data_IF_393509559624
#
_entry.id   IF_393509559624
#
_cell.length_a   1.000
_cell.length_b   1.000
_cell.length_c   1.000
_cell.angle_alpha   90.00
_cell.angle_beta   90.00
_cell.angle_gamma   90.00
#
_symmetry.space_group_name_H-M   'P 1'
#
loop_
_entity.id
_entity.type
_entity.pdbx_description
1 polymer ?
#
# COMPACT_ATOMS: atom_id res chain seq x y z
N UNK A 1 -4.45 6.79 11.50
CA UNK A 1 -4.71 7.71 10.24
C UNK A 1 -4.24 9.12 10.15
N UNK A 2 -4.04 9.19 8.79
CA UNK A 2 -3.75 10.80 8.20
C UNK A 2 -4.50 11.35 8.70
N UNK A 3 -4.87 12.65 9.20
CA UNK A 3 -5.30 13.90 9.53
C UNK A 3 -4.98 15.37 8.59
N UNK A 4 -5.67 15.44 7.62
CA UNK A 4 -5.35 16.59 6.97
C UNK A 4 -6.08 18.00 6.58
N UNK A 5 -7.61 17.56 7.87
CA UNK A 5 -8.21 18.55 8.07
C UNK A 5 -7.91 20.32 8.05
N UNK A 6 -6.65 20.65 8.67
CA UNK A 6 -6.02 22.06 9.02
C UNK A 6 -4.62 21.66 7.77
N UNK A 7 -4.93 21.19 6.93
CA UNK A 7 -3.55 21.35 6.22
C UNK A 7 -3.15 21.85 4.79
N UNK A 8 -2.51 22.94 4.63
CA UNK A 8 -2.23 23.66 3.35
C UNK A 8 -1.46 23.41 2.76
N UNK A 9 -1.24 23.56 1.19
CA UNK A 9 0.08 23.65 0.42
C UNK A 9 0.55 25.02 0.56
N UNK A 10 2.15 24.79 1.41
CA UNK A 10 2.14 25.95 1.63
C UNK A 10 3.60 26.54 0.16
N UNK A 11 3.96 25.48 -0.29
CA UNK A 11 5.09 25.52 -1.64
C UNK A 11 4.87 24.84 -2.69
N UNK A 12 4.54 24.83 -4.23
CA UNK A 12 4.17 23.77 -4.91
C UNK A 12 5.59 23.87 -5.98
N UNK A 13 5.52 23.56 -6.59
CA UNK A 13 6.55 22.42 -7.50
C UNK A 13 6.31 22.00 -8.99
N UNK A 14 6.19 22.11 -10.09
CA UNK A 14 5.44 21.15 -11.09
C UNK A 14 6.63 21.20 -11.85
N UNK A 15 6.97 20.56 -12.15
CA UNK A 15 8.15 19.84 -13.20
C UNK A 15 7.58 18.68 -14.45
N UNK A 16 7.84 18.89 -15.57
CA UNK A 16 7.92 17.71 -16.77
C UNK A 16 8.96 16.68 -16.57
N UNK A 17 8.49 15.10 -16.38
CA UNK A 17 10.13 14.09 -16.29
C UNK A 17 9.06 13.06 -17.61
N UNK A 18 10.12 12.86 -18.21
CA UNK A 18 10.24 12.28 -19.59
C UNK A 18 10.39 10.75 -19.22
N UNK A 19 10.14 9.97 -20.06
CA UNK A 19 10.80 8.43 -20.11
C UNK A 19 12.35 9.03 -20.83
N UNK A 20 13.31 8.01 -20.07
CA UNK A 20 14.77 8.35 -20.44
C UNK A 20 14.93 7.20 -21.66
N UNK A 21 14.49 5.92 -21.62
CA UNK A 21 14.38 4.94 -22.68
C UNK A 21 13.95 5.69 -24.45
N UNK A 22 13.01 6.66 -24.04
CA UNK A 22 12.79 7.65 -25.36
C UNK A 22 13.19 8.65 -25.65
N UNK A 23 14.13 9.06 -24.63
CA UNK A 23 15.18 10.52 -24.66
C UNK A 23 14.03 11.78 -24.36
N UNK A 24 13.09 11.58 -24.01
CA UNK A 24 12.37 12.55 -23.37
C UNK A 24 12.84 13.75 -22.48
N UNK A 25 13.73 13.67 -22.30
CA UNK A 25 15.05 14.50 -21.25
C UNK A 25 13.56 15.07 -20.09
N UNK A 26 14.06 16.34 -19.10
CA UNK A 26 13.40 16.85 -18.69
C UNK A 26 12.91 18.32 -18.19
N UNK A 27 12.05 19.00 -18.06
CA UNK A 27 11.22 20.60 -18.16
C UNK A 27 11.17 20.37 -16.45
N UNK A 28 11.98 21.56 -16.10
CA UNK A 28 12.39 21.87 -15.21
C UNK A 28 11.26 23.17 -15.04
N UNK A 29 10.52 23.88 -13.59
CA UNK A 29 10.40 24.94 -13.23
C UNK A 29 11.41 25.75 -12.58
N UNK A 30 11.11 26.77 -13.15
CA UNK A 30 12.22 28.06 -12.06
C UNK A 30 11.49 28.63 -10.83
N UNK A 31 10.46 28.39 -10.67
CA UNK A 31 9.70 29.63 -10.14
C UNK A 31 8.68 28.46 -9.47
N UNK A 32 7.57 28.60 -8.31
CA UNK A 32 6.75 28.31 -7.39
C UNK A 32 5.62 28.33 -8.42
N UNK A 33 4.36 27.40 -7.91
CA UNK A 33 2.75 27.65 -8.72
C UNK A 33 2.16 28.33 -7.40
N UNK A 34 1.87 29.27 -8.35
CA UNK A 34 0.58 30.22 -7.64
C UNK A 34 -0.57 29.41 -7.16
N UNK A 35 -0.77 29.15 -5.65
CA UNK A 35 -1.98 28.48 -5.04
C UNK A 35 -2.43 29.64 -4.19
N UNK A 36 -2.52 30.74 -4.14
CA UNK A 36 -3.30 31.65 -3.53
C UNK A 36 -4.92 31.85 -3.18
N UNK A 37 -5.26 31.38 -4.15
CA UNK A 37 -6.84 30.60 -4.19
C UNK A 37 -7.52 29.63 -3.29
N UNK A 38 -8.31 30.25 -2.46
CA UNK A 38 -9.07 28.62 -1.39
C UNK A 38 -9.74 27.85 -2.20
N UNK A 39 -10.70 27.61 -3.28
CA UNK A 39 -11.21 27.02 -3.85
C UNK A 39 -9.62 25.52 -4.68
N UNK A 40 -8.77 26.64 -5.10
CA UNK A 40 -7.44 25.80 -5.65
C UNK A 40 -6.72 25.17 -4.42
N UNK A 41 -6.33 25.91 -3.24
CA UNK A 41 -6.22 25.00 -2.57
C UNK A 41 -6.72 24.02 -1.62
N UNK A 42 -7.87 24.19 -1.59
CA UNK A 42 -9.09 22.54 -1.09
C UNK A 42 -8.95 21.83 -2.58
N UNK A 43 -8.39 21.69 -3.42
CA UNK A 43 -8.52 21.13 -4.81
C UNK A 43 -7.68 20.40 -4.78
N UNK A 44 -6.13 21.17 -4.33
CA UNK A 44 -5.01 20.61 -4.14
C UNK A 44 -4.51 19.19 -3.17
N UNK A 45 -5.32 20.03 -1.69
CA UNK A 45 -5.42 18.97 -0.55
C UNK A 45 -5.95 17.60 -0.65
N UNK A 46 -7.13 17.68 -1.35
CA UNK A 46 -8.17 16.64 -1.95
C UNK A 46 -6.89 16.07 -2.61
N UNK A 47 -6.87 16.53 -3.57
CA UNK A 47 -5.98 16.16 -4.66
C UNK A 47 -4.61 15.02 -4.35
N UNK A 48 -3.99 15.57 -3.69
CA UNK A 48 -2.76 14.97 -3.14
C UNK A 48 -2.59 14.09 -1.82
N UNK A 49 -4.10 14.26 -1.08
CA UNK A 49 -4.11 13.34 0.38
C UNK A 49 -5.07 12.26 -0.47
N UNK A 50 -5.97 12.20 -0.94
CA UNK A 50 -7.09 11.14 -2.12
C UNK A 50 -6.33 9.84 -1.69
N UNK A 51 -4.77 9.47 -2.24
CA UNK A 51 -4.33 8.05 -2.13
C UNK A 51 -3.93 7.55 -0.73
N UNK A 52 -4.08 8.20 0.07
CA UNK A 52 -4.03 7.96 1.73
C UNK A 52 -4.87 7.66 2.72
N UNK A 53 -6.00 7.29 2.05
CA UNK A 53 -6.80 6.90 3.59
C UNK A 53 -6.67 6.09 4.32
N UNK A 54 -5.81 5.10 3.73
CA UNK A 54 -5.87 3.78 4.72
C UNK A 54 -3.87 3.46 4.70
N UNK A 55 -2.88 4.27 4.79
CA UNK A 55 -1.16 4.12 4.56
C UNK A 55 -1.07 2.96 5.26
N UNK A 56 -0.01 2.22 4.72
CA UNK A 56 0.85 1.57 4.85
C UNK A 56 2.37 2.67 5.35
N UNK A 57 2.95 2.52 6.34
CA UNK A 57 3.65 3.53 6.60
C UNK A 57 5.19 2.43 6.04
N UNK A 58 5.99 3.47 5.47
CA UNK A 58 7.53 2.91 4.85
C UNK A 58 8.12 3.91 5.55
N UNK A 59 9.89 3.91 5.21
CA UNK A 59 10.92 4.27 5.53
C UNK A 59 11.87 4.25 4.78
N UNK A 60 12.62 5.19 4.28
CA UNK A 60 13.81 5.27 3.40
C UNK A 60 14.74 3.66 3.83
N UNK A 61 15.61 3.47 2.82
CA UNK A 61 16.79 2.54 3.25
C UNK A 61 17.71 2.68 1.62
N UNK A 62 19.03 2.37 2.25
CA UNK A 62 19.92 2.09 1.20
C UNK A 62 21.33 0.68 2.18
N UNK A 63 21.51 0.19 0.98
CA UNK A 63 22.58 -0.83 1.59
C UNK A 63 23.68 -0.40 2.23
N UNK A 64 24.13 1.12 2.10
CA UNK A 64 24.75 1.69 2.44
C UNK A 64 24.33 2.68 3.56
N UNK A 65 23.47 2.66 4.21
CA UNK A 65 22.35 3.49 5.36
C UNK A 65 21.68 4.42 4.59
N UNK A 66 20.73 4.71 4.97
CA UNK A 66 19.22 5.32 4.87
C UNK A 66 20.28 6.83 4.65
N UNK A 67 20.85 7.08 5.28
CA UNK A 67 21.53 8.86 5.17
C UNK A 67 21.74 9.46 3.91
N UNK A 68 22.82 7.79 3.20
CA UNK A 68 22.96 8.00 1.57
C UNK A 68 22.21 8.06 1.15
N UNK A 69 20.61 7.66 0.94
CA UNK A 69 19.36 7.73 -0.23
C UNK A 69 19.51 9.19 -0.46
N UNK A 70 19.40 8.98 -2.08
CA UNK A 70 19.40 10.68 -2.46
C UNK A 70 17.89 11.43 -2.00
N UNK A 71 16.58 10.46 -2.27
CA UNK A 71 15.56 11.03 -1.54
C UNK A 71 15.55 11.38 -0.05
N UNK A 72 16.47 10.72 0.77
CA UNK A 72 16.21 11.30 2.64
C UNK A 72 17.13 12.41 2.30
N UNK A 73 18.30 12.36 1.47
CA UNK A 73 18.97 14.17 1.90
C UNK A 73 18.54 14.82 1.14
N UNK A 74 17.57 15.07 -0.08
CA UNK A 74 16.83 15.96 -0.72
C UNK A 74 15.48 16.71 0.18
N UNK A 75 14.69 15.59 0.90
CA UNK A 75 13.78 15.74 2.04
C UNK A 75 14.35 16.23 2.99
N UNK A 76 15.01 15.93 3.68
CA UNK A 76 15.87 16.50 4.83
C UNK A 76 16.37 17.99 4.57
N UNK A 77 17.05 18.06 3.67
CA UNK A 77 17.47 19.67 3.07
C UNK A 77 15.99 20.73 2.78
N UNK A 78 14.96 19.69 2.47
CA UNK A 78 14.18 20.65 2.16
C UNK A 78 13.33 20.87 3.33
N UNK A 79 13.25 20.09 4.53
CA UNK A 79 12.49 19.93 5.91
C UNK A 79 12.95 21.08 6.34
N UNK A 80 14.73 21.46 6.40
CA UNK A 80 15.50 22.50 6.99
C UNK A 80 14.90 24.07 7.06
N UNK A 81 14.89 23.93 5.22
CA UNK A 81 14.83 25.18 4.83
C UNK A 81 14.54 25.23 3.62
N UNK A 82 12.68 25.07 3.55
CA UNK A 82 11.74 24.62 2.76
C UNK A 82 11.77 26.01 1.25
N UNK A 83 11.54 27.03 1.92
CA UNK A 83 11.66 28.41 1.20
C UNK A 83 12.67 28.31 -0.06
N UNK A 84 13.99 27.78 0.11
CA UNK A 84 15.46 28.10 -0.34
C UNK A 84 15.56 27.11 -1.12
N UNK A 85 15.42 25.79 -0.08
CA UNK A 85 16.15 24.66 -0.86
C UNK A 85 15.18 23.65 -1.29
N UNK A 86 13.67 24.14 -1.80
CA UNK A 86 12.51 23.27 -2.29
C UNK A 86 12.71 23.28 -4.47
N UNK A 87 13.11 24.63 -4.49
CA UNK A 87 13.28 24.35 -6.10
C UNK A 87 14.85 23.75 -6.49
N UNK A 88 15.78 23.86 -5.89
CA UNK A 88 17.22 22.93 -6.12
C UNK A 88 16.77 21.31 -5.92
N UNK A 89 16.25 21.44 -4.82
CA UNK A 89 15.92 19.59 -4.30
C UNK A 89 15.18 19.12 -5.83
N UNK A 90 14.05 20.17 -5.61
CA UNK A 90 12.71 19.24 -6.88
C UNK A 90 13.57 19.21 -8.09
N UNK A 91 14.48 20.18 -8.44
CA UNK A 91 15.40 19.85 -9.64
C UNK A 91 16.08 18.28 -9.57
N UNK A 92 16.70 18.31 -8.75
CA UNK A 92 17.04 16.83 -8.28
C UNK A 92 16.47 15.58 -8.15
N UNK A 93 14.98 15.51 -7.53
CA UNK A 93 14.23 14.56 -7.37
C UNK A 93 13.52 14.48 -8.66
N UNK A 94 13.57 15.45 -10.11
CA UNK A 94 12.88 15.30 -11.34
C UNK A 94 13.75 14.38 -11.55
N UNK A 95 15.05 14.79 -11.72
CA UNK A 95 15.91 14.11 -12.45
C UNK A 95 16.65 12.55 -11.99
N UNK A 96 16.48 12.45 -10.76
CA UNK A 96 16.51 11.14 -10.26
C UNK A 96 15.73 10.40 -11.11
N UNK A 97 14.28 10.79 -10.68
CA UNK A 97 12.87 10.42 -11.66
C UNK A 97 13.28 10.35 -13.73
N UNK A 98 13.77 10.71 -13.77
CA UNK A 98 14.51 10.89 -15.09
C UNK A 98 15.04 9.70 -15.39
N UNK A 99 15.71 9.44 -14.65
CA UNK A 99 17.24 8.55 -14.31
C UNK A 99 16.97 7.10 -14.66
N UNK A 100 15.64 6.97 -13.44
CA UNK A 100 15.16 5.42 -13.33
C UNK A 100 14.24 4.76 -14.33
N UNK A 101 13.74 6.07 -15.08
CA UNK A 101 12.39 5.91 -15.92
C UNK A 101 13.08 5.23 -17.39
N UNK A 102 13.69 4.03 -17.17
CA UNK A 102 14.55 3.80 -18.14
C UNK A 102 13.39 2.23 -19.16
N UNK A 103 12.58 1.99 -18.66
CA UNK A 103 11.68 1.06 -19.12
C UNK A 103 10.46 1.57 -20.47
N UNK A 104 10.64 0.91 -21.45
CA UNK A 104 9.34 1.90 -22.09
C UNK A 104 7.77 1.42 -21.76
N UNK A 105 7.60 0.79 -20.40
CA UNK A 105 5.93 1.06 -20.15
C UNK A 105 5.98 2.41 -18.66
N UNK A 106 7.04 3.15 -18.54
CA UNK A 106 7.12 4.50 -18.00
C UNK A 106 6.63 5.48 -18.93
N UNK A 107 5.52 5.89 -18.39
CA UNK A 107 4.83 6.97 -18.63
C UNK A 107 5.51 8.60 -18.59
N UNK A 108 5.61 9.34 -19.39
CA UNK A 108 5.98 11.06 -18.84
C UNK A 108 5.13 11.77 -18.46
N UNK A 109 5.12 12.24 -17.38
CA UNK A 109 4.19 13.49 -17.44
C UNK A 109 4.58 14.52 -16.33
N UNK A 110 3.86 15.08 -15.71
CA UNK A 110 3.66 15.98 -14.86
C UNK A 110 4.71 15.29 -13.44
N UNK A 111 5.42 15.91 -12.84
CA UNK A 111 5.87 15.77 -11.27
C UNK A 111 5.33 16.84 -10.56
N UNK A 112 4.71 16.48 -9.12
CA UNK A 112 4.53 17.88 -8.32
C UNK A 112 4.94 17.64 -7.29
N UNK A 113 5.80 18.70 -6.84
CA UNK A 113 6.72 18.46 -5.44
C UNK A 113 5.58 19.35 -4.39
N UNK A 114 5.81 19.22 -3.49
CA UNK A 114 4.79 19.90 -2.68
C UNK A 114 4.93 19.49 -1.39
N UNK A 115 5.21 21.40 -0.30
CA UNK A 115 5.40 21.21 0.96
C UNK A 115 4.27 21.41 1.69
N UNK A 116 3.73 20.74 2.46
CA UNK A 116 2.59 20.65 3.44
C UNK A 116 2.68 21.44 4.65
N UNK A 117 2.00 22.02 5.46
CA UNK A 117 2.04 22.37 7.01
C UNK A 117 0.88 21.59 7.63
N UNK A 118 1.21 21.28 9.00
CA UNK A 118 0.12 21.04 9.77
C UNK A 118 -0.49 19.75 8.99
N UNK A 119 -0.11 18.26 8.89
CA UNK A 119 -0.61 17.31 8.45
C UNK A 119 -0.25 16.33 9.64
N UNK A 120 -1.29 15.68 10.29
CA UNK A 120 -1.50 15.04 11.13
C UNK A 120 -1.12 13.51 11.23
N UNK A 121 -0.73 12.64 12.30
CA UNK A 121 -0.38 11.50 11.66
C UNK A 121 -0.25 10.90 13.13
N UNK A 122 -0.37 9.55 13.57
CA UNK A 122 -0.44 9.13 15.31
C UNK A 122 -0.58 10.39 16.31
N UNK A 123 -1.67 10.71 16.51
CA UNK A 123 -1.54 12.05 17.12
C UNK A 123 -0.84 13.51 17.23
N UNK A 124 -0.07 13.70 16.40
CA UNK A 124 1.01 14.24 16.16
C UNK A 124 0.98 15.02 15.34
N UNK A 125 1.23 15.85 15.24
CA UNK A 125 1.15 17.47 13.47
C UNK A 125 2.19 17.59 13.07
N UNK A 126 2.97 17.65 11.67
CA UNK A 126 4.04 17.58 11.47
C UNK A 126 4.22 18.43 10.20
N UNK A 127 5.11 18.88 9.84
CA UNK A 127 4.96 19.50 8.44
C UNK A 127 4.95 18.20 7.20
N UNK A 128 5.16 18.16 6.03
CA UNK A 128 5.27 16.88 5.01
C UNK A 128 5.82 16.96 3.80
N UNK A 129 6.70 16.75 3.46
CA UNK A 129 6.95 17.18 1.38
C UNK A 129 6.28 15.73 1.00
N UNK A 130 5.59 15.85 0.00
CA UNK A 130 4.45 15.40 -0.99
C UNK A 130 5.80 15.45 -2.34
N UNK A 131 5.69 14.07 -3.07
CA UNK A 131 5.83 13.89 -4.99
C UNK A 131 5.05 13.25 -4.79
N UNK A 132 4.20 13.52 -6.44
CA UNK A 132 3.38 12.92 -7.14
C UNK A 132 3.59 13.24 -8.54
N UNK A 133 3.52 11.98 -9.06
CA UNK A 133 3.50 11.66 -10.50
C UNK A 133 2.08 11.53 -11.08
N UNK A 134 1.73 12.69 -12.11
CA UNK A 134 0.50 12.66 -13.33
C UNK A 134 1.01 11.78 -14.52
N UNK A 135 0.38 10.52 -14.80
CA UNK A 135 1.28 10.36 -16.06
C UNK A 135 -0.42 10.24 -16.97
N UNK A 136 -1.52 10.10 -16.86
CA UNK A 136 -2.56 10.19 -17.20
C UNK A 136 -3.49 11.80 -17.17
N UNK A 137 -3.84 12.62 -18.23
CA UNK A 137 -4.95 13.55 -17.98
C UNK A 137 -5.94 12.88 -19.11
N UNK A 138 -7.49 12.92 -18.12
CA UNK A 138 -8.76 13.03 -18.87
C UNK A 138 -8.70 14.44 -19.73
N UNK A 139 -9.89 13.95 -20.99
CA UNK A 139 -10.47 14.93 -21.24
C UNK A 139 -12.06 15.71 -20.82
N UNK A 140 -12.27 16.75 -20.35
CA UNK A 140 -13.19 17.18 -20.40
C UNK A 140 -14.00 18.47 -21.51
N UNK A 141 -15.26 18.19 -21.04
CA UNK A 141 -15.86 19.62 -22.28
C UNK A 141 -16.31 20.75 -21.19
N UNK A 142 -15.20 21.59 -20.98
CA UNK A 142 -15.73 22.73 -20.40
C UNK A 142 -17.18 24.01 -20.67
N UNK A 143 -17.89 23.77 -20.00
CA UNK A 143 -19.05 25.13 -20.16
C UNK A 143 -18.64 26.23 -20.29
N UNK A 144 -18.70 27.11 -20.92
CA UNK A 144 -18.60 28.75 -20.33
C UNK A 144 -19.92 29.17 -20.72
N UNK A 145 -20.59 29.89 -19.53
CA UNK A 145 -21.84 30.75 -20.00
C UNK A 145 -21.67 32.22 -20.24
N UNK A 146 -22.06 32.57 -21.74
CA UNK A 146 -21.84 33.89 -22.31
C UNK A 146 -23.97 34.29 -22.03
N UNK A 147 -23.67 35.44 -22.64
CA UNK A 147 -25.03 36.23 -22.17
C UNK A 147 -26.29 35.47 -23.11
N UNK A 148 -26.05 34.66 -23.93
CA UNK A 148 -27.38 34.17 -24.59
C UNK A 148 -27.02 33.04 -24.92
N UNK A 149 -25.68 32.38 -24.93
CA UNK A 149 -25.60 31.06 -25.35
C UNK A 149 -24.42 30.33 -24.56
N UNK A 150 -23.65 29.09 -24.37
CA UNK A 150 -22.83 28.63 -23.88
C UNK A 150 -21.48 28.64 -25.23
N UNK A 151 -20.12 28.68 -24.80
CA UNK A 151 -19.02 28.49 -25.46
C UNK A 151 -18.42 27.02 -24.84
N UNK A 152 -18.49 25.98 -25.66
CA UNK A 152 -17.79 25.06 -25.43
C UNK A 152 -16.05 24.50 -25.93
N UNK A 153 -15.55 24.53 -24.51
CA UNK A 153 -13.78 23.95 -25.02
C UNK A 153 -13.62 22.28 -24.35
N UNK A 154 -12.97 21.93 -25.20
CA UNK A 154 -12.35 20.39 -24.71
C UNK A 154 -11.03 21.30 -23.95
N UNK A 155 -10.76 20.69 -22.71
CA UNK A 155 -9.80 20.68 -21.57
C UNK A 155 -9.01 19.54 -20.79
N UNK A 156 -8.18 19.34 -21.27
CA UNK A 156 -7.08 18.03 -20.12
C UNK A 156 -6.83 18.91 -18.80
N UNK A 157 -7.35 17.71 -18.18
CA UNK A 157 -7.22 17.75 -16.75
C UNK A 157 -6.56 16.38 -15.97
N UNK A 158 -6.83 16.73 -14.60
CA UNK A 158 -6.85 15.42 -14.03
C UNK A 158 -7.52 15.30 -12.54
N UNK A 159 -8.20 14.14 -13.02
CA UNK A 159 -9.26 13.88 -11.32
C UNK A 159 -8.96 14.26 -10.22
N UNK A 160 -9.42 14.91 -8.99
CA UNK A 160 -8.88 15.07 -7.44
C UNK A 160 -8.95 13.67 -7.00
N UNK A 161 -8.84 12.60 -7.52
CA UNK A 161 -9.14 11.21 -7.18
C UNK A 161 -8.14 10.25 -7.93
N UNK A 162 -7.53 11.34 -9.10
CA UNK A 162 -6.48 10.16 -10.25
C UNK A 162 -5.19 10.13 -10.32
N UNK A 163 -4.45 10.67 -9.03
CA UNK A 163 -3.17 10.82 -8.96
C UNK A 163 -2.44 9.53 -9.16
N UNK A 164 -1.83 9.27 -10.04
CA UNK A 164 -1.23 7.27 -10.44
C UNK A 164 -0.27 6.99 -9.46
N UNK A 165 0.95 8.19 -9.13
CA UNK A 165 1.82 7.82 -8.34
C UNK A 165 2.13 8.84 -6.97
N UNK A 166 2.40 8.25 -5.84
CA UNK A 166 2.16 9.21 -4.85
C UNK A 166 2.94 8.94 -3.82
N UNK A 167 4.05 9.79 -3.27
CA UNK A 167 4.70 9.30 -2.04
C UNK A 167 4.55 10.94 -0.72
N UNK A 168 4.14 10.65 0.10
CA UNK A 168 3.76 11.49 1.31
C UNK A 168 5.04 11.51 2.29
N UNK A 169 6.09 11.95 2.66
CA UNK A 169 7.33 11.88 3.72
C UNK A 169 6.99 13.30 4.82
N UNK A 170 6.48 12.29 5.81
CA UNK A 170 6.33 13.11 7.18
C UNK A 170 7.40 13.45 7.74
N UNK A 171 7.44 14.67 8.20
CA UNK A 171 8.84 15.09 8.86
C UNK A 171 8.52 14.81 10.44
N UNK A 172 8.80 13.52 10.37
CA UNK A 172 8.42 12.68 11.61
C UNK A 172 9.52 11.25 11.36
N UNK A 173 10.34 11.14 12.45
CA UNK A 173 11.08 10.19 13.16
C UNK A 173 12.62 9.88 11.77
N UNK A 174 12.88 11.05 11.78
CA UNK A 174 14.34 11.72 10.73
C UNK A 174 15.44 10.89 11.09
N UNK A 175 15.45 9.87 12.53
CA UNK A 175 16.71 9.18 12.98
C UNK A 175 16.39 7.98 12.28
N UNK A 176 15.47 7.27 11.86
CA UNK A 176 14.77 5.93 11.57
C UNK A 176 14.50 6.01 9.79
N UNK A 177 14.61 7.17 9.15
CA UNK A 177 14.61 7.43 7.33
C UNK A 177 13.23 7.90 7.16
N UNK A 178 12.77 8.83 8.11
CA UNK A 178 11.28 9.29 7.97
C UNK A 178 9.95 8.45 8.10
N UNK A 179 8.65 9.12 8.14
CA UNK A 179 7.71 8.48 8.27
C UNK A 179 7.18 8.24 6.85
N UNK A 180 7.08 7.07 5.59
CA UNK A 180 6.74 7.65 4.63
C UNK A 180 5.14 6.92 4.10
N UNK A 181 4.44 7.46 3.23
CA UNK A 181 3.45 7.09 2.86
C UNK A 181 3.64 7.04 1.53
N UNK A 182 3.04 5.66 0.83
CA UNK A 182 3.03 5.70 -1.12
C UNK A 182 1.98 4.91 -1.36
N UNK A 183 1.46 4.76 -2.85
CA UNK A 183 0.50 4.63 -3.61
C UNK A 183 1.33 4.65 -5.20
N UNK A 184 1.20 3.58 -5.52
CA UNK A 184 0.89 3.57 -7.01
C UNK A 184 -0.44 2.75 -7.66
N UNK A 185 -0.79 3.22 -8.41
CA UNK A 185 -2.39 2.87 -9.34
C UNK A 185 -2.32 2.27 -10.68
N UNK A 186 -1.11 1.97 -10.62
CA UNK A 186 -0.64 2.02 -12.26
C UNK A 186 -0.46 0.08 -11.87
N UNK A 187 -0.95 -0.57 -11.20
CA UNK A 187 -1.19 -1.98 -10.96
C UNK A 187 0.07 -3.07 -11.23
N UNK A 188 0.72 -2.13 -11.95
CA UNK A 188 1.78 -3.28 -13.16
C UNK A 188 2.81 -3.44 -12.27
N UNK A 189 3.39 -4.54 -11.79
CA UNK A 189 4.71 -5.21 -10.67
C UNK A 189 5.92 -4.37 -11.14
N UNK A 190 6.59 -4.39 -12.67
CA UNK A 190 7.69 -3.04 -13.29
C UNK A 190 7.43 -1.89 -12.61
N UNK A 191 5.98 -1.40 -13.02
CA UNK A 191 5.63 0.07 -13.01
C UNK A 191 5.76 0.36 -11.32
N UNK A 192 6.22 -0.64 -10.44
CA UNK A 192 5.28 -0.42 -8.72
C UNK A 192 7.12 -0.73 -8.58
N UNK A 193 8.12 -1.19 -9.15
CA UNK A 193 9.33 -1.53 -8.36
C UNK A 193 10.29 -0.40 -9.09
N UNK A 194 9.85 0.50 -10.16
CA UNK A 194 10.43 1.74 -10.44
C UNK A 194 10.48 2.84 -9.20
N UNK A 195 9.14 3.22 -8.85
CA UNK A 195 8.32 3.66 -8.16
C UNK A 195 8.87 3.58 -6.74
N UNK A 196 8.73 2.62 -6.53
CA UNK A 196 9.32 2.36 -4.94
C UNK A 196 10.78 1.53 -4.06
N UNK A 197 10.98 1.08 -5.31
CA UNK A 197 12.58 1.02 -5.06
C UNK A 197 13.57 1.61 -5.77
N UNK A 198 13.57 1.71 -7.11
CA UNK A 198 14.67 2.33 -7.68
C UNK A 198 14.67 3.98 -7.79
N UNK A 199 13.41 4.51 -7.54
CA UNK A 199 13.11 6.23 -7.19
C UNK A 199 13.05 6.34 -5.52
N UNK A 200 12.08 5.75 -4.76
CA UNK A 200 12.23 5.86 -3.65
C UNK A 200 12.94 5.28 -2.56
N UNK A 201 13.49 3.93 -2.88
CA UNK A 201 14.76 3.23 -1.77
C UNK A 201 13.59 2.95 -0.70
N UNK A 202 12.38 2.83 -0.45
CA UNK A 202 11.67 2.14 1.02
C UNK A 202 11.60 1.01 0.88
N UNK A 203 11.52 0.76 1.79
CA UNK A 203 10.95 -0.53 2.70
C UNK A 203 9.91 -0.52 3.80
N UNK A 204 9.24 -1.09 4.20
CA UNK A 204 7.97 -1.29 5.35
C UNK A 204 8.53 -1.06 6.84
N UNK A 205 8.20 0.43 7.63
CA UNK A 205 8.44 0.07 8.77
C UNK A 205 8.10 -1.19 9.72
N UNK A 206 9.00 -1.24 10.43
CA UNK A 206 8.76 -2.14 11.57
C UNK A 206 7.71 -2.29 12.63
N UNK A 207 6.71 -2.03 12.29
CA UNK A 207 5.47 -1.63 13.11
C UNK A 207 4.42 -2.35 13.43
N UNK A 208 3.56 -2.32 14.11
CA UNK A 208 2.08 -2.97 14.40
C UNK A 208 1.60 -3.74 13.08
N UNK A 209 1.40 -2.69 11.99
CA UNK A 209 0.82 -3.16 10.76
C UNK A 209 1.59 -4.01 9.88
N UNK A 210 3.03 -3.75 9.97
CA UNK A 210 4.29 -4.83 9.27
C UNK A 210 4.23 -5.94 9.76
N UNK A 211 4.09 -5.79 11.47
CA UNK A 211 3.88 -7.53 11.93
C UNK A 211 3.02 -8.25 11.61
N UNK A 212 1.39 -7.43 11.82
CA UNK A 212 0.28 -8.14 11.77
C UNK A 212 0.28 -8.66 10.34
N UNK A 213 0.50 -7.91 9.09
CA UNK A 213 0.80 -8.48 7.80
C UNK A 213 1.48 -9.77 8.07
N UNK A 214 2.84 -9.54 8.41
CA UNK A 214 3.68 -11.03 8.05
C UNK A 214 2.62 -11.97 8.62
N UNK A 215 2.29 -11.93 9.99
CA UNK A 215 1.53 -13.06 10.59
C UNK A 215 1.01 -13.56 10.02
N UNK A 216 -0.78 -12.70 9.15
CA UNK A 216 -1.19 -13.07 8.75
C UNK A 216 -0.78 -13.85 7.20
N UNK A 217 0.22 -13.70 6.74
CA UNK A 217 1.01 -14.20 5.62
C UNK A 217 0.89 -15.53 5.81
N UNK A 218 3.11 -15.46 6.71
CA UNK A 218 3.14 -16.48 7.38
C UNK A 218 1.75 -17.76 7.47
N UNK A 219 0.68 -17.34 8.29
CA UNK A 219 -0.31 -18.06 8.80
C UNK A 219 -1.14 -18.76 7.43
N UNK A 220 -1.34 -18.23 6.48
CA UNK A 220 -1.82 -18.42 5.16
C UNK A 220 -0.75 -19.59 4.55
N UNK A 221 0.05 -19.38 4.39
CA UNK A 221 1.37 -20.00 3.62
C UNK A 221 1.58 -21.33 3.92
N UNK A 222 1.58 -21.50 6.10
CA UNK A 222 2.04 -22.59 6.48
C UNK A 222 0.84 -23.54 6.25
N UNK A 223 -0.78 -22.51 6.28
CA UNK A 223 -1.85 -23.51 6.18
C UNK A 223 -2.59 -24.27 5.18
N UNK A 224 -2.01 -23.41 3.91
CA UNK A 224 -2.16 -23.26 2.55
C UNK A 224 -0.76 -24.47 1.97
N UNK A 225 0.59 -24.65 2.20
CA UNK A 225 1.20 -24.99 1.56
C UNK A 225 1.90 -26.14 2.74
N UNK A 226 3.12 -25.39 3.53
CA UNK A 226 3.57 -26.30 4.55
C UNK A 226 2.51 -27.38 5.03
N UNK A 227 1.31 -27.13 5.70
CA UNK A 227 0.63 -27.89 6.59
C UNK A 227 0.07 -29.08 5.14
N UNK A 228 0.07 -29.12 4.53
CA UNK A 228 -0.45 -29.82 2.99
C UNK A 228 0.32 -30.82 2.36
N UNK A 229 2.03 -30.56 2.49
CA UNK A 229 3.01 -31.39 2.53
C UNK A 229 3.42 -32.36 3.54
N UNK A 230 3.07 -31.85 4.74
CA UNK A 230 3.24 -32.65 6.36
C UNK A 230 2.16 -33.80 6.50
N UNK A 231 1.12 -33.27 6.23
CA UNK A 231 -0.29 -34.12 6.77
C UNK A 231 -0.97 -34.31 5.78
N UNK A 232 -2.14 -35.32 5.53
CA UNK A 232 -3.51 -35.44 4.93
C UNK A 232 -4.60 -34.44 5.18
N UNK A 233 -4.38 -33.35 5.00
CA UNK A 233 -5.58 -32.17 5.11
C UNK A 233 -6.70 -31.92 4.34
N UNK A 234 -7.73 -32.04 4.89
CA UNK A 234 -8.50 -31.96 3.49
C UNK A 234 -8.77 -30.30 3.40
N UNK A 235 -9.32 -29.63 2.21
CA UNK A 235 -9.18 -28.23 2.10
C UNK A 235 -10.56 -27.85 2.66
N UNK A 236 -11.41 -28.22 3.13
CA UNK A 236 -12.17 -28.11 4.23
C UNK A 236 -11.86 -28.18 5.62
N UNK A 237 -10.68 -28.68 6.27
CA UNK A 237 -10.06 -28.17 7.43
C UNK A 237 -8.99 -27.31 7.26
N UNK A 238 -8.23 -26.84 6.17
CA UNK A 238 -7.89 -25.40 5.75
C UNK A 238 -8.29 -24.72 5.64
N UNK A 239 -9.66 -24.28 5.00
CA UNK A 239 -10.34 -23.33 5.35
C UNK A 239 -10.80 -22.92 7.18
N UNK A 240 -11.26 -23.93 7.69
CA UNK A 240 -11.44 -23.90 9.02
C UNK A 240 -10.30 -23.36 9.86
N UNK A 241 -8.94 -23.53 9.53
CA UNK A 241 -8.03 -22.76 10.26
C UNK A 241 -7.71 -21.61 9.83
N UNK A 242 -7.92 -21.22 8.65
CA UNK A 242 -7.99 -19.81 7.99
C UNK A 242 -8.70 -19.14 8.82
N UNK A 243 -10.09 -19.62 8.57
CA UNK A 243 -11.55 -18.44 9.15
C UNK A 243 -10.96 -18.58 10.56
N UNK A 244 -10.74 -19.35 11.57
CA UNK A 244 -10.03 -19.58 13.05
C UNK A 244 -9.24 -18.41 13.05
N UNK A 245 -7.81 -18.59 12.09
CA UNK A 245 -7.15 -17.18 12.11
C UNK A 245 -7.47 -16.54 12.26
N UNK A 246 -8.43 -15.77 10.95
CA UNK A 246 -9.03 -14.44 10.67
C UNK A 246 -9.90 -14.09 12.08
N UNK A 247 -10.82 -14.67 12.78
CA UNK A 247 -11.11 -14.68 13.92
C UNK A 247 -10.65 -14.12 14.84
N UNK A 248 -8.85 -15.11 15.33
CA UNK A 248 -8.07 -14.53 16.02
C UNK A 248 -7.56 -13.14 15.90
N UNK A 249 -7.44 -13.07 14.53
CA UNK A 249 -6.88 -11.15 14.42
C UNK A 249 -7.88 -10.18 14.57
N UNK A 250 -9.67 -10.79 14.83
CA UNK A 250 -10.26 -9.75 14.29
C UNK A 250 -10.47 -9.18 15.74
N UNK A 251 -10.70 -10.41 17.10
CA UNK A 251 -11.11 -10.38 18.37
C UNK A 251 -9.92 -10.07 19.49
N UNK A 252 -8.75 -10.27 19.00
CA UNK A 252 -7.87 -9.93 19.67
C UNK A 252 -7.40 -8.68 19.26
N UNK A 253 -7.00 -7.82 20.45
CA UNK A 253 -5.68 -6.45 20.32
C UNK A 253 -4.53 -6.64 20.35
N UNK A 254 -3.67 -7.50 20.85
CA UNK A 254 -2.79 -8.05 20.84
C UNK A 254 -2.55 -9.53 20.29
N UNK A 255 -1.05 -9.96 19.88
CA UNK A 255 -0.71 -11.04 19.14
C UNK A 255 0.74 -11.75 19.95
N UNK A 256 0.34 -12.91 20.59
CA UNK A 256 1.29 -13.86 21.07
C UNK A 256 1.49 -15.23 20.23
N UNK A 257 2.61 -15.57 19.78
CA UNK A 257 2.75 -16.57 19.13
C UNK A 257 2.36 -17.79 19.30
N UNK A 258 2.86 -17.81 20.54
CA UNK A 258 2.50 -19.50 21.26
C UNK A 258 0.93 -19.12 21.54
N UNK A 259 0.13 -18.28 21.77
CA UNK A 259 -1.18 -17.95 22.17
C UNK A 259 -1.79 -18.17 21.05
N UNK A 260 -1.66 -17.86 20.09
CA UNK A 260 -1.91 -17.63 18.63
C UNK A 260 -2.19 -19.27 17.83
N UNK A 261 -0.70 -19.86 17.96
CA UNK A 261 -0.99 -21.39 17.89
C UNK A 261 -1.80 -22.26 18.40
N UNK A 262 -1.78 -22.17 19.68
CA UNK A 262 -2.79 -22.76 20.48
C UNK A 262 -4.19 -22.84 20.08
N UNK A 263 -4.67 -21.11 19.87
CA UNK A 263 -5.67 -20.52 19.96
C UNK A 263 -6.28 -21.13 18.66
N UNK A 264 -5.08 -21.27 17.50
CA UNK A 264 -5.94 -21.91 16.01
C UNK A 264 -5.49 -23.02 15.45
N UNK A 265 -4.23 -23.86 16.09
CA UNK A 265 -3.88 -24.79 15.54
C UNK A 265 -4.22 -26.66 16.12
N UNK A 266 -4.65 -26.07 17.64
CA UNK A 266 -4.73 -27.18 19.01
C UNK A 266 -4.15 -28.15 19.19
N UNK A 267 -3.54 -29.22 17.96
CA UNK A 267 -2.58 -30.07 17.31
C UNK A 267 -1.42 -29.44 18.35
N UNK A 268 -0.89 -30.20 19.13
CA UNK A 268 0.33 -30.50 19.76
C UNK A 268 1.65 -30.52 18.39
N UNK A 269 1.47 -31.71 17.46
CA UNK A 269 2.41 -31.48 16.13
C UNK A 269 2.65 -30.63 15.63
N UNK A 270 1.25 -30.22 14.73
CA UNK A 270 0.91 -29.07 14.02
C UNK A 270 1.42 -27.68 14.36
N UNK A 271 1.35 -27.68 15.42
CA UNK A 271 2.17 -26.29 16.44
C UNK A 271 3.10 -26.30 16.54
N UNK A 272 4.30 -27.28 16.65
CA UNK A 272 5.27 -27.34 16.84
C UNK A 272 5.77 -27.17 15.14
N UNK A 273 5.34 -27.77 14.26
CA UNK A 273 5.16 -27.59 12.66
C UNK A 273 5.05 -26.07 12.35
N UNK A 274 3.87 -25.47 12.57
CA UNK A 274 4.19 -24.23 12.85
C UNK A 274 5.32 -23.30 13.19
N UNK A 275 5.77 -23.54 14.30
CA UNK A 275 6.87 -23.00 15.27
C UNK A 275 8.25 -22.98 14.35
N UNK A 276 8.19 -23.95 13.68
CA UNK A 276 9.35 -24.36 12.57
C UNK A 276 9.45 -23.86 11.38
N UNK A 277 8.19 -23.54 10.84
CA UNK A 277 8.07 -23.18 9.69
C UNK A 277 8.18 -21.44 10.09
N UNK A 278 7.36 -20.85 11.01
CA UNK A 278 8.04 -19.45 11.42
C UNK A 278 9.40 -19.02 11.18
N UNK A 279 10.15 -19.85 12.25
CA UNK A 279 11.80 -19.56 12.66
C UNK A 279 12.48 -20.16 11.61
N UNK A 280 11.95 -21.11 10.20
CA UNK A 280 12.64 -21.06 8.91
C UNK A 280 12.34 -20.39 7.92
N UNK A 281 11.52 -19.33 8.30
CA UNK A 281 11.20 -18.57 7.36
C UNK A 281 11.92 -16.96 7.90
N UNK A 282 12.15 -16.61 8.90
CA UNK A 282 12.64 -15.64 9.72
C UNK A 282 14.14 -15.68 9.61
N UNK A 283 14.75 -17.33 9.54
CA UNK A 283 16.09 -17.46 8.91
C UNK A 283 16.69 -17.02 7.40
N UNK A 284 15.92 -17.46 6.81
CA UNK A 284 15.66 -17.71 5.47
C UNK A 284 15.61 -16.44 4.94
N UNK A 285 14.75 -15.53 4.87
CA UNK A 285 14.44 -14.46 4.91
C UNK A 285 14.79 -12.80 5.26
N UNK A 286 15.55 -13.23 6.32
CA UNK A 286 16.49 -11.93 7.06
C UNK A 286 15.48 -11.14 7.53
N UNK A 287 14.00 -11.47 7.75
CA UNK A 287 12.88 -10.37 8.50
C UNK A 287 13.14 -10.66 10.10
N UNK A 288 12.71 -9.70 10.69
CA UNK A 288 12.36 -9.69 12.28
C UNK A 288 11.08 -9.83 12.00
N UNK A 289 10.10 -11.26 12.75
CA UNK A 289 9.25 -11.73 13.17
C UNK A 289 9.03 -11.73 14.38
N UNK A 290 8.22 -10.37 15.06
CA UNK A 290 8.22 -10.24 16.58
C UNK A 290 6.93 -11.12 16.96
N UNK A 291 7.26 -12.16 18.07
CA UNK A 291 6.49 -13.05 18.88
C UNK A 291 6.20 -12.32 19.95
N UNK A 292 5.58 -10.88 19.58
CA UNK A 292 4.52 -10.50 20.33
C UNK A 292 4.23 -8.74 19.98
N UNK A 293 3.02 -8.22 19.61
CA UNK A 293 3.12 -6.89 19.34
C UNK A 293 1.41 -6.76 18.90
N UNK A 294 1.17 -5.48 19.14
CA UNK A 294 -0.27 -4.98 19.10
C UNK A 294 -0.96 -5.21 17.48
N UNK A 295 -1.77 -5.87 17.20
CA UNK A 295 -2.82 -5.70 16.16
C UNK A 295 -3.08 -4.82 15.42
N UNK A 296 -2.64 -4.47 14.48
CA UNK A 296 -3.27 -3.78 14.11
C UNK A 296 -4.82 -3.85 13.01
N UNK A 297 -5.89 -3.35 13.04
CA UNK A 297 -6.92 -3.66 12.67
C UNK A 297 -7.09 -3.00 10.92
N UNK A 298 -6.48 -2.35 10.35
CA UNK A 298 -6.34 -2.01 8.97
C UNK A 298 -5.49 -3.04 8.44
N UNK A 299 -4.17 -3.59 9.14
CA UNK A 299 -3.95 -4.44 8.76
C UNK A 299 -4.63 -5.85 8.38
N UNK A 300 -5.42 -6.18 9.56
CA UNK A 300 -6.47 -7.57 9.38
C UNK A 300 -7.67 -7.31 8.31
N UNK A 301 -8.07 -5.35 7.92
CA UNK A 301 -9.16 -5.81 6.96
C UNK A 301 -8.97 -5.58 5.59
N UNK A 302 -7.25 -5.26 5.24
CA UNK A 302 -6.30 -5.21 4.20
C UNK A 302 -6.29 -6.33 3.82
N UNK A 303 -5.78 -7.10 4.66
CA UNK A 303 -6.06 -9.05 4.37
C UNK A 303 -6.74 -9.97 4.58
N UNK A 304 -7.82 -9.16 4.89
CA UNK A 304 -9.32 -9.97 5.14
C UNK A 304 -9.60 -10.83 4.20
N UNK A 305 -9.04 -10.75 2.94
CA UNK A 305 -9.04 -11.47 1.69
C UNK A 305 -8.28 -12.47 2.03
N UNK A 306 -7.49 -12.42 2.42
CA UNK A 306 -6.21 -14.14 2.37
C UNK A 306 -7.01 -15.38 2.87
N UNK A 307 -7.72 -14.68 3.85
CA UNK A 307 -8.26 -15.89 4.70
C UNK A 307 -9.83 -16.21 3.78
N UNK A 308 -10.49 -15.68 2.84
CA UNK A 308 -11.48 -15.41 1.85
C UNK A 308 -10.85 -17.37 1.19
N UNK A 309 -11.52 -18.04 1.42
CA UNK A 309 -11.41 -19.54 0.47
C UNK A 309 -12.35 -19.62 -0.36
N UNK A 310 -12.04 -19.73 -1.42
CA UNK A 310 -12.73 -20.39 -2.65
C UNK A 310 -12.59 -21.68 -2.89
N UNK A 311 -13.84 -22.74 -3.15
CA UNK A 311 -13.78 -23.48 -3.26
C UNK A 311 -13.99 -23.45 -4.80
N UNK A 312 -13.12 -24.15 -5.92
CA UNK A 312 -13.11 -24.30 -6.88
C UNK A 312 -13.34 -25.45 -7.33
N UNK A 313 -14.70 -26.07 -7.81
CA UNK A 313 -15.11 -26.95 -8.11
C UNK A 313 -15.03 -27.31 -10.04
N UNK A 314 -14.00 -28.00 -10.23
CA UNK A 314 -13.58 -27.87 -11.99
C UNK A 314 -14.10 -26.88 -12.25
N UNK A 315 -14.42 -26.44 -13.61
CA UNK A 315 -14.39 -24.93 -14.05
C UNK A 315 -16.48 -24.41 -13.90
N UNK A 316 -16.94 -25.42 -13.31
CA UNK A 316 -18.35 -25.03 -13.43
C UNK A 316 -18.83 -24.34 -11.80
N UNK A 317 -18.14 -24.09 -10.86
CA UNK A 317 -18.77 -23.38 -9.53
C UNK A 317 -17.54 -22.77 -9.02
N UNK A 318 -17.68 -21.75 -8.50
CA UNK A 318 -16.65 -21.27 -7.41
C UNK A 318 -17.83 -21.09 -5.92
N UNK A 319 -17.38 -21.44 -5.09
CA UNK A 319 -18.01 -21.24 -3.44
C UNK A 319 -17.49 -20.55 -2.72
N UNK A 320 -17.92 -19.50 -2.26
CA UNK A 320 -17.07 -18.74 -1.03
C UNK A 320 -18.24 -19.25 0.22
N UNK A 321 -16.71 -19.36 0.73
CA UNK A 321 -17.12 -19.86 2.45
C UNK A 321 -17.09 -18.67 3.21
N UNK A 322 -17.97 -18.48 4.31
CA UNK A 322 -17.45 -17.55 4.91
C UNK A 322 -17.36 -18.05 6.87
N UNK A 323 -16.95 -19.17 6.76
CA UNK A 323 -16.76 -19.85 8.02
C UNK A 323 -18.03 -20.27 8.97
N UNK A 324 -18.49 -21.44 8.52
CA UNK A 324 -18.66 -22.86 9.14
C UNK A 324 -18.82 -24.35 8.56
N UNK A 325 -17.57 -24.96 8.74
CA UNK A 325 -17.10 -26.81 8.77
C UNK A 325 -18.28 -27.04 8.67
N UNK A 326 -19.26 -27.05 9.89
CA UNK A 326 -20.36 -28.45 9.93
C UNK A 326 -21.23 -27.79 8.72
N UNK A 327 -21.68 -26.42 8.22
CA UNK A 327 -22.54 -26.39 7.14
C UNK A 327 -21.89 -27.17 6.03
N UNK A 328 -20.68 -28.30 5.92
CA UNK A 328 -20.52 -28.25 4.20
C UNK A 328 -19.69 -29.60 4.93
N UNK A 329 -20.23 -30.92 3.84
CA UNK A 329 -19.91 -32.12 3.88
C UNK A 329 -19.76 -32.65 2.80
N UNK A 330 -18.94 -33.35 2.92
CA UNK A 330 -17.84 -33.70 1.45
C UNK A 330 -18.16 -35.19 1.34
N UNK A 331 -18.30 -35.78 0.24
CA UNK A 331 -18.81 -37.44 -0.70
C UNK A 331 -18.49 -37.71 -1.58
N UNK A 332 -18.59 -38.92 -1.77
CA UNK A 332 -18.38 -39.59 -3.21
C UNK A 332 -19.57 -40.60 -3.16
N UNK A 333 -20.16 -40.25 -4.24
CA UNK A 333 -21.18 -40.91 -4.77
C UNK A 333 -20.99 -42.68 -5.12
N UNK A 334 -21.52 -43.23 -5.31
CA UNK A 334 -21.28 -44.83 -5.98
C UNK A 334 -20.63 -45.00 -6.97
N UNK A 335 -20.86 -44.20 -8.06
CA UNK A 335 -19.93 -44.08 -9.54
C UNK A 335 -19.11 -43.30 -9.60
N UNK A 336 -18.40 -42.91 -8.33
CA UNK A 336 -17.28 -42.04 -8.12
C UNK A 336 -17.03 -40.91 -7.89
N UNK A 337 -18.18 -39.89 -8.29
CA UNK A 337 -18.18 -38.69 -8.86
C UNK A 337 -18.51 -37.91 -6.93
N UNK A 338 -17.14 -36.92 -6.83
CA UNK A 338 -17.12 -36.23 -5.65
C UNK A 338 -18.37 -35.32 -5.81
N UNK A 339 -18.39 -35.03 -4.54
CA UNK A 339 -19.35 -34.09 -3.43
C UNK A 339 -19.06 -33.31 -2.82
N UNK A 340 -19.93 -31.78 -2.46
CA UNK A 340 -19.67 -30.89 -1.29
C UNK A 340 -21.60 -30.96 -1.07
N UNK A 341 -21.96 -31.11 0.36
CA UNK A 341 -23.15 -30.69 0.84
C UNK A 341 -23.35 -29.52 1.85
N UNK A 342 -23.81 -28.74 1.08
CA UNK A 342 -24.23 -26.99 1.56
C UNK A 342 -25.15 -27.06 2.99
N UNK A 343 -25.13 -26.98 3.82
CA UNK A 343 -26.20 -26.69 4.62
C UNK A 343 -26.75 -25.14 4.90
N UNK A 344 -27.84 -24.81 4.84
CA UNK A 344 -28.43 -23.33 5.60
C UNK A 344 -29.51 -23.59 6.65
N UNK A 345 -29.47 -22.56 7.29
CA UNK A 345 -31.08 -22.47 8.30
C UNK A 345 -31.87 -21.58 7.55
N UNK A 346 -31.09 -20.58 7.53
CA UNK A 346 -32.07 -19.33 7.07
C UNK A 346 -31.38 -18.87 5.61
N UNK A 347 -32.00 -18.70 4.39
CA UNK A 347 -32.14 -18.11 3.07
C UNK A 347 -32.47 -16.39 3.24
N UNK A 348 -30.98 -15.89 3.10
CA UNK A 348 -31.10 -14.05 3.25
C UNK A 348 -31.47 -13.16 1.69
#
# INVERSE_FOLDING_TARGET
MLDFSNTSVRLLLVHRVGNKFEDQGVRLSLDFTNTENDALQAALVKLFFHPFKMPEYFQFANDAGFENHPMYRYSSAVFESPGENLIKQGEYMANLLYDVSEHPGIKPGELCIAYFGHVGSDGRHSDALGVYKIEHLDEFLQFIQQPSNYDVNLVEGIGLDKIDKACLILNQDAETGYKICTSDRSGRVQDAAYWKDDFLGLVPCKDAFHFTQQAVNLTKDFVTQQLTEEYDISRADQIALLNRSAEYFKSQDHFQDKEFAQNVFQDPGVIDSFSRFVNQNVEENGFSFSEDFDINEHAVKKNSGVFKSVLKLDKNFHVYIHGNRQMIERGTDPDGRKFYKLFYDTEN
#
